data_IF_735520848231
#
_entry.id   IF_735520848231
#
_cell.length_a   1.000
_cell.length_b   1.000
_cell.length_c   1.000
_cell.angle_alpha   90.00
_cell.angle_beta   90.00
_cell.angle_gamma   90.00
#
_symmetry.space_group_name_H-M   'P 1'
#
loop_
_entity.id
_entity.type
_entity.pdbx_description
1 polymer ?
#
# COMPACT_ATOMS: atom_id res chain seq x y z
N UNK A 1 -6.22 -3.53 -15.74
CA UNK A 1 -8.29 -4.75 -15.67
C UNK A 1 -7.61 -5.15 -14.11
N UNK A 2 -8.38 -5.78 -13.64
CA UNK A 2 -8.54 -6.31 -12.03
C UNK A 2 -9.29 -7.49 -12.34
N UNK A 3 -8.67 -8.81 -11.90
CA UNK A 3 -9.09 -10.00 -12.11
C UNK A 3 -10.39 -10.24 -10.91
N UNK A 4 -11.68 -10.42 -11.44
CA UNK A 4 -12.56 -10.50 -9.91
C UNK A 4 -12.76 -11.11 -8.86
N UNK A 5 -12.24 -12.24 -9.29
CA UNK A 5 -11.64 -13.31 -8.57
C UNK A 5 -10.80 -13.22 -7.61
N UNK A 6 -9.64 -12.36 -8.13
CA UNK A 6 -8.23 -11.90 -6.96
C UNK A 6 -8.84 -10.85 -6.29
N UNK A 7 -9.98 -9.64 -6.71
CA UNK A 7 -10.24 -8.63 -6.08
C UNK A 7 -11.47 -8.92 -5.19
N UNK A 8 -12.46 -10.04 -4.94
CA UNK A 8 -13.11 -10.98 -3.98
C UNK A 8 -12.44 -11.27 -2.87
N UNK A 9 -11.52 -11.88 -3.42
CA UNK A 9 -10.50 -12.84 -2.28
C UNK A 9 -9.54 -11.72 -1.38
N UNK A 10 -9.32 -10.92 -2.06
CA UNK A 10 -8.79 -9.63 -1.37
C UNK A 10 -9.51 -8.35 -0.85
N UNK A 11 -10.29 -8.41 -0.64
CA UNK A 11 -11.78 -7.11 -0.55
C UNK A 11 -11.82 -7.43 1.25
N UNK A 12 -11.55 -8.46 2.11
CA UNK A 12 -11.76 -8.01 3.29
C UNK A 12 -10.33 -7.45 4.00
N UNK A 13 -9.41 -7.90 3.14
CA UNK A 13 -8.09 -7.50 3.78
C UNK A 13 -7.87 -5.99 3.07
N UNK A 14 -8.22 -5.58 1.60
CA UNK A 14 -8.65 -4.17 1.84
C UNK A 14 -9.24 -2.97 3.07
N UNK A 15 -10.19 -4.15 2.78
CA UNK A 15 -11.45 -3.15 3.63
C UNK A 15 -11.25 -3.27 5.04
N UNK A 16 -10.16 -3.80 5.80
CA UNK A 16 -9.51 -3.69 7.11
C UNK A 16 -8.23 -2.63 7.40
N UNK A 17 -7.53 -2.78 5.78
CA UNK A 17 -6.86 -2.20 5.92
C UNK A 17 -7.32 -0.32 5.54
N UNK A 18 -8.28 -0.17 5.18
CA UNK A 18 -9.34 1.17 5.10
C UNK A 18 -9.42 1.47 6.37
N UNK A 19 -9.83 0.75 7.04
CA UNK A 19 -10.01 1.02 8.76
C UNK A 19 -8.92 1.49 9.11
N UNK A 20 -7.72 1.41 9.08
CA UNK A 20 -6.38 1.55 9.96
C UNK A 20 -6.00 3.19 9.14
N UNK A 21 -6.43 3.58 7.48
CA UNK A 21 -6.03 4.16 6.96
C UNK A 21 -6.90 5.50 7.21
N UNK A 22 -8.06 5.53 8.18
CA UNK A 22 -8.99 6.49 8.45
C UNK A 22 -10.15 6.45 7.86
N UNK A 23 -10.60 5.66 7.06
CA UNK A 23 -11.48 5.11 6.28
C UNK A 23 -12.16 6.17 4.98
N UNK A 24 -11.07 7.18 4.28
CA UNK A 24 -11.38 8.28 3.75
C UNK A 24 -11.88 7.72 2.49
N UNK A 25 -11.76 6.31 1.88
CA UNK A 25 -12.29 5.85 1.09
C UNK A 25 -13.01 4.66 0.99
N UNK A 26 -14.19 4.26 0.56
CA UNK A 26 -14.59 2.93 0.31
C UNK A 26 -13.66 2.37 -0.58
N UNK A 27 -14.23 0.75 -0.53
CA UNK A 27 -13.31 -0.57 -1.65
C UNK A 27 -13.72 -0.42 -2.45
N UNK A 28 -14.75 0.30 -3.03
CA UNK A 28 -15.31 0.65 -4.69
C UNK A 28 -14.24 2.22 -5.23
N UNK A 29 -14.04 2.83 -4.22
CA UNK A 29 -13.35 4.33 -4.77
C UNK A 29 -11.78 3.71 -4.71
N UNK A 30 -11.63 2.72 -3.95
CA UNK A 30 -9.97 2.14 -4.20
C UNK A 30 -10.05 1.66 -5.58
N UNK A 31 -11.28 0.61 -6.08
CA UNK A 31 -11.03 -0.20 -7.29
C UNK A 31 -11.08 1.04 -8.59
N UNK A 32 -12.24 2.16 -8.55
CA UNK A 32 -12.04 3.00 -9.74
C UNK A 32 -10.72 3.56 -9.72
N UNK A 33 -9.90 4.14 -8.63
CA UNK A 33 -8.20 4.48 -8.32
C UNK A 33 -7.47 3.85 -9.41
N UNK A 34 -7.66 2.17 -9.20
CA UNK A 34 -7.12 1.16 -9.46
C UNK A 34 -7.48 1.10 -10.72
N UNK A 35 -8.53 1.07 -11.67
CA UNK A 35 -9.33 0.96 -12.79
C UNK A 35 -8.92 1.90 -13.79
N UNK A 36 -8.35 3.20 -13.05
CA UNK A 36 -8.02 4.70 -13.83
C UNK A 36 -6.68 4.66 -14.08
N UNK A 37 -5.55 3.55 -13.21
CA UNK A 37 -4.54 3.83 -13.43
C UNK A 37 -3.87 4.91 -12.28
N UNK A 38 -4.56 4.97 -10.86
CA UNK A 38 -4.06 6.27 -10.02
C UNK A 38 -3.46 5.37 -9.08
N UNK A 39 -3.61 4.26 -8.85
CA UNK A 39 -3.18 3.21 -8.28
C UNK A 39 -2.91 1.94 -8.58
N UNK A 40 -2.16 0.94 -8.14
CA UNK A 40 -1.71 -0.23 -8.57
C UNK A 40 -2.20 -0.89 -7.38
N UNK A 41 -2.80 -2.08 -7.71
CA UNK A 41 -3.01 -3.99 -6.82
C UNK A 41 -2.34 -4.58 -7.21
N UNK A 42 -1.48 -5.59 -6.09
CA UNK A 42 -1.08 -6.44 -6.37
C UNK A 42 -2.04 -7.40 -5.25
N UNK A 43 -2.83 -8.35 -6.02
CA UNK A 43 -3.30 -9.63 -5.54
C UNK A 43 -2.07 -11.15 -4.91
N UNK A 44 -2.17 -11.24 -3.44
CA UNK A 44 -1.25 -12.21 -3.35
C UNK A 44 -2.14 -13.77 -3.31
N UNK A 45 -1.97 -14.92 -2.46
CA UNK A 45 -2.70 -15.81 -2.45
C UNK A 45 -3.51 -15.19 -1.30
N UNK A 46 -2.82 -14.95 -0.18
CA UNK A 46 -3.15 -15.10 1.42
C UNK A 46 -3.04 -13.39 1.51
N UNK A 47 -2.87 -12.40 1.00
CA UNK A 47 -2.41 -11.10 0.79
C UNK A 47 -2.60 -10.07 0.09
N UNK A 48 -3.03 -8.75 0.10
CA UNK A 48 -3.43 -7.53 -0.98
C UNK A 48 -2.47 -6.27 -0.17
N UNK A 49 -2.13 -5.70 -1.42
CA UNK A 49 -1.51 -4.22 -1.55
C UNK A 49 -1.96 -3.48 -2.30
N UNK A 50 -2.32 -2.42 -2.45
CA UNK A 50 -2.36 -0.91 -2.93
C UNK A 50 -1.20 0.08 -2.55
N UNK A 51 -0.28 0.67 -3.78
CA UNK A 51 -0.04 1.44 -3.73
C UNK A 51 -0.15 2.44 -4.82
N UNK A 52 0.14 3.75 -4.76
CA UNK A 52 -0.09 5.04 -5.49
C UNK A 52 1.24 5.62 -5.66
N UNK A 53 1.78 6.52 -6.38
CA UNK A 53 2.53 7.16 -6.99
C UNK A 53 2.32 8.70 -6.32
N UNK A 54 3.13 9.48 -5.71
CA UNK A 54 3.33 11.06 -5.21
C UNK A 54 4.42 11.93 -5.94
N UNK A 55 3.76 12.63 -6.76
CA UNK A 55 4.53 13.43 -7.26
C UNK A 55 4.99 14.66 -6.14
N UNK A 56 6.02 15.18 -5.84
CA UNK A 56 6.14 15.94 -5.45
C UNK A 56 7.04 16.69 -6.04
N UNK A 57 7.44 18.18 -5.66
CA UNK A 57 8.49 19.08 -6.59
C UNK A 57 10.13 18.34 -6.82
N UNK A 58 10.52 18.14 -5.93
CA UNK A 58 11.85 17.84 -5.94
C UNK A 58 12.12 16.02 -5.50
N UNK A 59 10.99 14.96 -5.82
CA UNK A 59 11.00 13.61 -5.83
C UNK A 59 9.84 13.01 -5.67
N UNK A 60 9.54 11.71 -6.97
CA UNK A 60 8.57 10.84 -6.45
C UNK A 60 8.89 10.33 -5.70
N UNK A 61 7.72 9.41 -5.17
CA UNK A 61 7.52 9.00 -3.98
C UNK A 61 6.96 7.32 -4.69
N UNK A 62 7.06 6.28 -3.90
CA UNK A 62 5.74 5.64 -3.81
C UNK A 62 5.39 5.30 -2.17
N UNK A 63 3.59 5.39 -2.16
CA UNK A 63 3.15 5.46 -1.33
C UNK A 63 2.40 3.65 -1.22
N UNK A 64 3.01 3.27 -0.28
CA UNK A 64 2.31 1.72 -0.08
C UNK A 64 1.28 2.10 1.30
N UNK A 65 0.18 2.17 0.53
CA UNK A 65 -1.39 2.59 0.93
C UNK A 65 -2.13 1.99 1.60
N UNK A 66 -2.46 0.49 1.21
CA UNK A 66 -3.25 -0.19 1.72
C UNK A 66 -2.42 -1.60 1.60
N UNK A 67 -2.21 -2.48 2.60
CA UNK A 67 -1.35 -3.79 2.75
C UNK A 67 -2.72 -4.28 3.64
N UNK A 68 -3.02 -5.38 3.48
CA UNK A 68 -3.32 -6.36 4.43
C UNK A 68 -3.49 -8.11 3.89
N UNK A 69 -3.53 -8.87 5.22
CA UNK A 69 -3.29 -10.34 5.10
C UNK A 69 -1.99 -11.13 5.33
N UNK A 70 -1.66 -11.92 4.96
CA UNK A 70 -0.32 -12.30 5.63
C UNK A 70 0.52 -11.49 5.72
N UNK A 71 1.18 -11.55 6.75
CA UNK A 71 2.47 -10.58 6.77
C UNK A 71 3.71 -10.91 5.82
N UNK A 72 3.53 -12.11 5.82
CA UNK A 72 5.28 -12.90 5.57
C UNK A 72 4.92 -12.99 4.14
N UNK A 73 3.73 -12.76 3.66
CA UNK A 73 3.41 -12.75 2.15
C UNK A 73 3.67 -11.31 1.38
N UNK A 74 3.26 -10.43 2.38
CA UNK A 74 3.52 -9.03 1.86
C UNK A 74 4.89 -8.74 2.20
N UNK A 75 6.10 -8.79 3.00
CA UNK A 75 7.26 -8.66 3.18
C UNK A 75 8.14 -9.15 2.37
N UNK A 76 7.80 -10.51 1.99
CA UNK A 76 8.41 -11.43 1.42
C UNK A 76 8.02 -11.19 -0.63
N UNK A 77 6.70 -11.04 -0.86
CA UNK A 77 6.53 -11.16 -2.06
C UNK A 77 5.68 -9.58 -2.63
N UNK A 78 5.09 -9.04 -1.95
CA UNK A 78 4.10 -8.24 -2.48
C UNK A 78 4.59 -6.71 -2.29
N UNK A 79 5.38 -6.51 -1.48
CA UNK A 79 6.13 -5.04 -1.31
C UNK A 79 7.06 -5.11 -1.88
N UNK A 80 8.29 -6.41 -2.04
CA UNK A 80 9.54 -6.10 -3.57
C UNK A 80 8.72 -5.99 -4.70
N UNK A 81 7.51 -6.18 -4.93
CA UNK A 81 7.35 -6.06 -6.33
C UNK A 81 6.75 -4.62 -6.79
N UNK A 82 6.29 -4.13 -5.62
CA UNK A 82 5.82 -2.83 -5.39
C UNK A 82 6.87 -2.11 -5.53
N UNK A 83 7.83 -2.66 -5.01
CA UNK A 83 9.04 -1.52 -4.80
C UNK A 83 9.44 -1.68 -6.34
N UNK A 84 9.84 -2.50 -6.65
CA UNK A 84 10.16 -2.96 -8.19
C UNK A 84 9.32 -2.16 -9.57
N UNK A 85 8.17 -1.93 -9.14
CA UNK A 85 6.88 -1.34 -9.61
C UNK A 85 7.20 0.59 -9.62
N UNK A 86 7.62 0.60 -8.39
CA UNK A 86 8.01 2.22 -8.36
C UNK A 86 9.47 2.23 -8.49
N UNK A 87 10.33 2.07 -8.40
CA UNK A 87 11.38 1.96 -8.99
C UNK A 87 11.62 2.09 -10.84
N UNK A 88 10.96 1.65 -11.23
CA UNK A 88 10.25 1.78 -12.64
C UNK A 88 10.00 3.06 -13.59
N UNK A 89 8.87 3.42 -12.47
CA UNK A 89 8.09 4.75 -12.43
C UNK A 89 9.20 5.88 -12.42
N UNK A 90 9.93 5.57 -11.59
CA UNK A 90 11.19 6.99 -11.24
C UNK A 90 10.84 7.31 -9.96
N UNK A 91 10.33 6.01 -8.98
CA UNK A 91 10.41 6.81 -7.51
C UNK A 91 11.64 6.41 -6.98
N UNK A 92 11.84 7.68 -5.86
CA UNK A 92 13.45 7.50 -5.58
C UNK A 92 13.34 7.28 -3.89
N UNK A 93 11.73 6.95 -3.22
CA UNK A 93 11.57 6.31 -1.96
C UNK A 93 10.19 5.93 -1.96
N UNK A 94 9.96 4.46 -0.96
CA UNK A 94 8.84 4.10 -0.60
C UNK A 94 8.20 4.00 0.56
N UNK A 95 7.02 4.77 0.97
CA UNK A 95 6.81 5.03 2.42
C UNK A 95 5.55 4.28 2.95
N UNK A 96 5.61 3.93 4.26
CA UNK A 96 4.63 3.27 4.37
C UNK A 96 4.15 4.24 5.90
N UNK A 97 2.76 4.37 5.72
CA UNK A 97 2.07 4.58 7.31
C UNK A 97 1.71 3.26 7.66
N UNK A 98 1.93 2.83 8.41
CA UNK A 98 2.47 1.16 9.31
C UNK A 98 1.32 1.58 10.78
N UNK A 99 1.00 0.41 10.77
CA UNK A 99 1.22 0.50 12.58
C UNK A 99 2.43 0.09 12.79
N UNK A 100 2.15 0.17 14.65
CA UNK A 100 3.37 0.17 15.14
C UNK A 100 4.36 -0.78 14.94
N UNK A 101 3.73 -2.37 14.86
CA UNK A 101 4.74 -3.55 14.65
C UNK A 101 5.26 -4.00 12.90
N UNK A 102 5.11 -2.82 12.52
CA UNK A 102 5.45 -2.88 11.22
C UNK A 102 6.91 -1.99 11.00
N UNK A 103 7.01 -1.40 12.02
CA UNK A 103 8.09 -0.36 12.11
C UNK A 103 9.44 -1.33 12.17
N UNK A 104 9.64 -2.60 13.32
CA UNK A 104 10.35 -3.09 13.63
C UNK A 104 10.37 -4.38 12.47
N UNK A 105 9.54 -4.94 12.48
CA UNK A 105 9.50 -5.63 11.28
C UNK A 105 10.30 -5.67 9.69
N UNK A 106 10.07 -4.09 9.38
CA UNK A 106 10.80 -3.81 8.05
C UNK A 106 11.91 -2.85 8.16
N UNK A 107 12.32 -2.75 9.67
CA UNK A 107 13.44 -2.65 9.74
C UNK A 107 14.89 -3.11 8.49
N UNK A 108 14.46 -4.40 9.03
CA UNK A 108 15.52 -5.02 7.95
C UNK A 108 15.60 -5.10 6.71
N UNK A 109 14.37 -4.76 6.03
CA UNK A 109 14.41 -4.25 4.70
C UNK A 109 14.59 -2.88 4.13
N UNK A 110 15.22 -2.21 5.21
CA UNK A 110 15.80 -1.06 4.49
C UNK A 110 14.62 0.36 5.18
N UNK A 111 13.59 -0.43 5.96
CA UNK A 111 12.53 1.03 6.52
C UNK A 111 13.08 1.84 7.73
N UNK A 112 12.98 2.79 7.41
CA UNK A 112 13.41 3.42 8.36
C UNK A 112 12.30 4.52 9.07
N UNK A 113 12.35 4.78 10.32
CA UNK A 113 11.26 5.97 10.68
C UNK A 113 11.38 7.29 10.24
N UNK A 114 10.57 8.05 9.18
CA UNK A 114 10.55 9.20 8.92
C UNK A 114 9.82 10.43 9.17
N UNK A 115 8.87 10.12 9.94
CA UNK A 115 7.90 11.07 10.30
C UNK A 115 6.58 10.24 11.28
N UNK A 116 6.26 11.24 11.85
CA UNK A 116 4.81 10.72 12.72
C UNK A 116 4.02 11.75 12.03
N UNK A 117 2.67 10.63 11.79
CA UNK A 117 1.54 11.06 11.90
C UNK A 117 0.51 11.76 13.29
N UNK A 118 -0.33 13.12 13.21
CA UNK A 118 -0.71 12.69 14.34
C UNK A 118 -1.79 13.86 13.61
N UNK A 119 -2.93 13.39 14.26
CA UNK A 119 -4.66 13.64 13.87
C UNK A 119 -5.48 14.55 15.10
N UNK A 120 -6.04 15.41 14.05
CA UNK A 120 -7.44 16.30 15.57
C UNK A 120 -8.25 15.87 14.01
N UNK A 121 -9.71 15.72 14.93
CA UNK A 121 -10.56 16.03 14.27
C UNK A 121 -10.98 17.59 14.02
N UNK A 122 -11.53 18.14 13.66
CA UNK A 122 -12.23 19.41 13.31
C UNK A 122 -13.34 19.90 13.46
#
# INVERSE_FOLDING_TARGET
>A
MICADDWARCAAWLEAALDHAGRTHALEDVRALVLAGAARFWAGRDAALVAIVEDDPRERRLLIWLAGGARAELERELLPRAEGWGRARGCRRALIIGRPGWERSLKTKGYAPLARLIAKDL
#
